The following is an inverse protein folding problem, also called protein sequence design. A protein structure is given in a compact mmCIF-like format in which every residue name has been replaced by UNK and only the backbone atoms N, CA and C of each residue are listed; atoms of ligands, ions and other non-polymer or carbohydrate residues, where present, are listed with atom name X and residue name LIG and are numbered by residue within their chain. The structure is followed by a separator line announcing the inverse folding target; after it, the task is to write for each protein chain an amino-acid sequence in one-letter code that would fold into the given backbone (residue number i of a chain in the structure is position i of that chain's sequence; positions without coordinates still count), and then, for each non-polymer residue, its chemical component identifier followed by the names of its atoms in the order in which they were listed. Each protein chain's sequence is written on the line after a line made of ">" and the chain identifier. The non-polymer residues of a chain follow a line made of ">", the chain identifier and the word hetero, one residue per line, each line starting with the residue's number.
data_IF_126318876977
#
_entry.id   IF_126318876977
#
_cell.length_a   1.000
_cell.length_b   1.000
_cell.length_c   1.000
_cell.angle_alpha   90.00
_cell.angle_beta   90.00
_cell.angle_gamma   90.00
#
_symmetry.space_group_name_H-M   'P 1'
#
loop_
_entity.id
_entity.type
_entity.pdbx_description
1 polymer ?
#
# COMPACT_ATOMS: atom_id res chain seq x y z
N UNK A 1 -7.05 -13.45 -16.91
CA UNK A 1 -6.40 -12.48 -16.29
C UNK A 1 -4.55 -12.59 -16.14
N UNK A 2 -3.99 -12.03 -17.01
CA UNK A 2 -2.55 -12.49 -16.92
C UNK A 2 -2.17 -12.25 -15.52
N UNK A 3 -1.64 -12.48 -14.76
CA UNK A 3 -0.97 -12.26 -13.84
C UNK A 3 0.10 -10.81 -13.32
N UNK A 4 -0.84 -9.77 -12.74
CA UNK A 4 -0.02 -8.49 -12.99
C UNK A 4 -0.59 -7.43 -14.02
N UNK A 5 -1.50 -7.77 -14.52
CA UNK A 5 -1.94 -6.94 -15.69
C UNK A 5 -3.24 -5.69 -14.90
N UNK A 6 -3.77 -4.42 -14.91
CA UNK A 6 -4.86 -3.73 -14.87
C UNK A 6 -5.05 -2.69 -15.41
N UNK A 7 -6.00 -2.26 -15.74
CA UNK A 7 -6.73 -1.14 -16.67
C UNK A 7 -6.10 0.21 -16.13
N UNK A 8 -5.65 1.32 -17.05
CA UNK A 8 -5.22 2.63 -16.69
C UNK A 8 -6.32 3.50 -15.67
N UNK A 9 -7.55 3.28 -15.69
CA UNK A 9 -8.55 3.70 -15.08
C UNK A 9 -8.31 3.33 -13.94
N UNK A 10 -7.83 2.02 -13.52
CA UNK A 10 -8.53 1.69 -11.92
C UNK A 10 -6.67 2.07 -11.33
N UNK A 11 -5.61 2.29 -12.28
CA UNK A 11 -4.78 2.80 -11.67
C UNK A 11 -4.97 4.16 -10.83
N UNK A 12 -6.17 4.72 -11.62
CA UNK A 12 -6.09 6.20 -10.75
C UNK A 12 -7.27 6.31 -9.69
N UNK A 13 -7.82 4.93 -9.57
CA UNK A 13 -9.21 4.85 -8.83
C UNK A 13 -9.06 3.84 -7.51
N UNK A 14 -8.94 2.44 -7.94
CA UNK A 14 -9.04 1.46 -7.43
C UNK A 14 -7.57 0.76 -6.37
N UNK A 15 -6.10 1.14 -7.88
CA UNK A 15 -4.82 0.40 -7.65
C UNK A 15 -4.06 1.28 -7.91
N UNK A 16 -4.22 2.36 -7.50
CA UNK A 16 -3.20 3.79 -7.30
C UNK A 16 -1.87 3.58 -6.61
N UNK A 17 -0.99 4.16 -6.28
CA UNK A 17 0.22 4.68 -4.98
C UNK A 17 -0.22 4.03 -3.85
N UNK A 18 0.08 3.03 -3.25
CA UNK A 18 -0.10 2.89 -1.77
C UNK A 18 -1.32 2.24 -1.39
N UNK A 19 -1.72 1.15 -2.78
CA UNK A 19 -3.11 0.35 -2.68
C UNK A 19 -2.48 -0.89 -2.60
N UNK A 20 -3.35 -1.59 -1.87
CA UNK A 20 -2.88 -3.41 -1.40
C UNK A 20 -3.40 -3.99 -2.10
N UNK A 21 -2.77 -4.90 -3.27
CA UNK A 21 -3.56 -6.18 -4.61
C UNK A 21 -2.83 -6.97 -4.16
N UNK A 22 -3.95 -8.38 -3.68
CA UNK A 22 -3.81 -9.78 -3.93
C UNK A 22 -3.62 -10.11 -5.61
N UNK A 23 -2.36 -10.91 -5.54
CA UNK A 23 -1.84 -11.81 -6.72
C UNK A 23 -2.04 -13.07 -6.03
N UNK A 24 -2.16 -14.38 -6.95
CA UNK A 24 -2.07 -15.65 -6.49
C UNK A 24 -2.03 -16.17 -5.38
N UNK A 25 -0.21 -16.12 -5.78
CA UNK A 25 0.49 -16.65 -4.10
C UNK A 25 1.78 -15.72 -3.47
N UNK A 26 1.11 -13.74 -3.48
CA UNK A 26 1.71 -12.84 -2.58
C UNK A 26 0.78 -12.00 -2.65
N UNK A 27 1.08 -10.48 -1.88
CA UNK A 27 0.10 -9.74 -2.19
C UNK A 27 1.20 -8.64 -2.19
N UNK A 28 1.11 -7.57 -3.42
CA UNK A 28 1.47 -6.27 -3.32
C UNK A 28 1.52 -5.15 -3.01
N UNK A 29 1.95 -4.23 -2.63
CA UNK A 29 1.34 -2.90 -2.72
C UNK A 29 1.77 -2.28 -4.47
N UNK A 30 1.07 -1.36 -4.59
CA UNK A 30 1.46 -0.31 -5.50
C UNK A 30 2.38 0.17 -5.91
N UNK A 31 3.01 0.63 -6.45
CA UNK A 31 4.46 1.44 -6.59
C UNK A 31 4.21 2.98 -6.86
N UNK A 32 4.76 3.78 -5.97
CA UNK A 32 5.21 5.40 -6.31
C UNK A 32 5.19 5.45 -7.63
N UNK A 33 5.24 7.05 -7.79
CA UNK A 33 5.64 7.19 -9.41
C UNK A 33 7.57 7.24 -9.20
N UNK A 34 8.20 6.75 -8.10
CA UNK A 34 9.31 6.93 -8.26
C UNK A 34 9.76 4.95 -8.56
N UNK A 35 8.45 4.52 -9.02
CA UNK A 35 8.85 2.70 -9.20
C UNK A 35 8.05 2.86 -10.83
N UNK A 36 7.61 3.82 -11.35
CA UNK A 36 7.13 3.52 -12.71
C UNK A 36 8.03 3.34 -13.66
N UNK A 37 8.24 2.24 -14.50
CA UNK A 37 9.06 2.68 -15.89
C UNK A 37 8.15 2.89 -17.23
N UNK A 38 8.73 3.63 -17.82
CA UNK A 38 7.97 4.07 -19.25
C UNK A 38 9.09 3.19 -20.49
N UNK A 39 9.41 1.96 -20.00
CA UNK A 39 10.09 1.45 -21.23
C UNK A 39 11.27 2.33 -21.59
N UNK A 40 11.85 1.41 -22.76
CA UNK A 40 13.82 1.95 -23.08
C UNK A 40 13.93 2.76 -23.15
N UNK A 41 12.77 3.97 -23.79
CA UNK A 41 12.97 5.33 -24.08
C UNK A 41 12.33 6.13 -23.18
N UNK A 42 11.91 5.38 -21.66
CA UNK A 42 11.66 6.31 -20.34
C UNK A 42 10.54 7.72 -21.28
N UNK A 43 9.99 6.97 -21.87
CA UNK A 43 9.08 8.14 -22.65
C UNK A 43 7.24 8.49 -22.14
N UNK A 44 7.68 8.89 -21.18
CA UNK A 44 5.82 9.32 -20.62
C UNK A 44 5.15 9.92 -21.69
N UNK A 45 4.38 9.68 -21.97
CA UNK A 45 3.26 10.77 -22.48
C UNK A 45 2.70 11.67 -21.47
N UNK A 46 3.46 12.84 -21.86
CA UNK A 46 2.67 13.95 -20.79
C UNK A 46 1.69 14.85 -21.27
N UNK A 47 0.51 15.22 -19.98
CA UNK A 47 -0.87 15.47 -20.01
C UNK A 47 -0.30 17.34 -19.93
N UNK A 48 -1.01 17.88 -21.02
CA UNK A 48 -0.86 19.14 -21.03
C UNK A 48 -2.52 19.78 -20.37
N UNK A 49 -2.44 20.18 -19.16
CA UNK A 49 -3.92 20.51 -18.75
C UNK A 49 -3.35 21.98 -17.64
N UNK A 50 -3.31 22.88 -18.53
CA UNK A 50 -3.28 24.46 -17.42
C UNK A 50 -3.46 24.82 -16.63
N UNK A 51 -5.45 24.45 -17.08
CA UNK A 51 -6.39 25.10 -16.11
C UNK A 51 -6.15 23.89 -14.89
N UNK A 52 -6.20 22.39 -14.89
CA UNK A 52 -5.43 21.73 -13.73
C UNK A 52 -4.75 22.28 -12.91
N UNK A 53 -3.19 22.27 -12.93
CA UNK A 53 -2.10 22.51 -12.36
C UNK A 53 -2.67 24.34 -12.28
N UNK A 54 -2.89 25.02 -12.40
CA UNK A 54 -2.39 26.57 -12.25
C UNK A 54 -4.21 26.63 -11.33
N UNK A 55 -5.18 26.08 -11.31
CA UNK A 55 -5.82 26.38 -10.53
C UNK A 55 -6.11 25.66 -9.33
N UNK A 56 -5.72 24.66 -9.65
CA UNK A 56 -6.23 23.51 -8.37
C UNK A 56 -4.66 22.65 -7.73
N UNK A 57 -3.97 22.34 -8.72
CA UNK A 57 -3.03 21.14 -7.96
C UNK A 57 -1.97 22.50 -7.58
N UNK A 58 -1.15 23.62 -8.27
CA UNK A 58 -0.23 24.51 -7.61
C UNK A 58 -0.43 24.70 -5.95
N UNK A 59 -1.53 25.12 -6.00
CA UNK A 59 -1.86 25.79 -4.84
C UNK A 59 -2.29 24.64 -3.33
N UNK A 60 -2.41 23.63 -3.78
CA UNK A 60 -2.63 22.09 -3.10
C UNK A 60 -1.48 21.81 -2.41
N UNK A 61 -0.36 21.08 -3.90
CA UNK A 61 0.68 20.23 -3.39
C UNK A 61 1.93 21.55 -2.69
N UNK A 62 2.11 22.97 -3.57
CA UNK A 62 3.19 23.52 -3.39
C UNK A 62 4.07 23.67 -3.85
N UNK A 63 4.39 22.51 -4.75
CA UNK A 63 5.62 22.06 -5.69
C UNK A 63 5.81 22.68 -6.56
N UNK A 64 7.25 23.24 -6.76
CA UNK A 64 7.70 24.29 -7.74
C UNK A 64 7.43 23.65 -9.35
N UNK A 65 7.48 22.46 -9.71
CA UNK A 65 7.42 21.84 -11.03
C UNK A 65 6.16 21.10 -10.86
N UNK A 66 5.03 20.81 -11.15
CA UNK A 66 4.36 19.75 -11.62
C UNK A 66 4.24 19.45 -13.06
N UNK A 67 4.18 18.37 -13.32
CA UNK A 67 4.50 17.17 -14.58
C UNK A 67 3.54 16.24 -14.17
N UNK A 68 2.41 16.25 -15.21
CA UNK A 68 1.36 15.20 -15.73
C UNK A 68 1.64 14.31 -16.99
N UNK A 69 1.27 13.05 -16.02
CA UNK A 69 1.84 11.95 -16.68
C UNK A 69 0.73 10.94 -17.14
N UNK A 70 1.05 10.27 -18.23
CA UNK A 70 -0.19 9.02 -18.10
C UNK A 70 0.60 7.60 -17.35
N UNK A 71 -0.14 7.10 -17.16
CA UNK A 71 0.49 5.30 -16.73
C UNK A 71 0.66 4.72 -17.53
N UNK A 72 2.07 4.24 -17.38
CA UNK A 72 2.88 3.62 -18.47
C UNK A 72 2.06 2.40 -18.71
N UNK A 73 2.40 1.80 -20.03
CA UNK A 73 1.50 0.69 -21.04
C UNK A 73 2.17 0.05 -21.47
N UNK A 74 1.93 -1.66 -21.17
CA UNK A 74 2.69 -2.52 -21.59
C UNK A 74 1.60 -2.72 -23.27
N UNK A 75 2.33 -2.00 -24.11
CA UNK A 75 1.87 -1.88 -25.64
C UNK A 75 3.02 -2.74 -26.83
N UNK A 76 1.99 -3.65 -27.39
CA UNK A 76 3.07 -3.85 -28.68
C UNK A 76 2.42 -3.19 -29.61
N UNK A 77 3.53 -2.54 -30.25
CA UNK A 77 3.41 -1.17 -31.33
C UNK A 77 3.59 -2.54 -32.98
N UNK A 78 3.20 -1.52 -33.97
CA UNK A 78 3.56 -2.02 -35.09
C UNK A 78 4.85 -2.78 -35.43
N UNK A 79 4.78 -4.27 -35.72
CA UNK A 79 6.03 -5.03 -35.87
C UNK A 79 7.01 -5.56 -34.42
N UNK A 80 6.12 -5.41 -33.55
CA UNK A 80 6.17 -6.37 -32.23
C UNK A 80 7.30 -5.75 -31.28
N UNK A 81 7.50 -4.11 -31.70
CA UNK A 81 8.30 -3.55 -30.47
C UNK A 81 7.16 -3.13 -29.32
N UNK A 82 7.91 -4.05 -28.35
CA UNK A 82 7.46 -3.61 -27.11
C UNK A 82 7.42 -2.89 -26.51
N UNK A 83 6.46 -1.59 -26.08
CA UNK A 83 6.79 -0.51 -25.00
C UNK A 83 6.54 -1.46 -23.60
N UNK A 84 7.73 -2.22 -23.49
CA UNK A 84 7.24 -2.88 -22.09
C UNK A 84 7.23 -1.72 -21.14
N UNK A 85 6.10 -0.44 -20.91
CA UNK A 85 5.80 0.05 -19.66
C UNK A 85 5.35 -0.79 -18.27
N UNK A 86 6.13 -0.72 -17.21
CA UNK A 86 5.47 -1.68 -15.96
C UNK A 86 5.79 -0.49 -14.76
N UNK A 87 4.72 -1.35 -13.25
CA UNK A 87 4.47 -0.54 -12.51
C UNK A 87 5.00 -1.14 -11.59
N UNK A 88 6.90 -0.89 -10.97
CA UNK A 88 7.22 -1.89 -10.12
C UNK A 88 6.61 -1.80 -8.52
N UNK A 89 6.28 -3.01 -8.28
CA UNK A 89 5.42 -3.19 -7.11
C UNK A 89 5.70 -3.87 -5.97
N UNK A 90 6.60 -3.43 -4.80
CA UNK A 90 7.06 -4.17 -4.08
C UNK A 90 5.99 -5.44 -3.10
N UNK A 91 6.40 -6.13 -3.05
CA UNK A 91 5.72 -7.33 -2.25
C UNK A 91 5.57 -6.34 -0.60
N UNK A 92 4.25 -6.89 -0.64
CA UNK A 92 4.05 -6.51 1.05
C UNK A 92 2.62 -7.00 1.42
N UNK A 93 1.93 -7.39 2.25
CA UNK A 93 3.51 -7.41 3.85
C UNK A 93 4.24 -8.65 3.42
N UNK A 94 5.31 -8.60 4.55
CA UNK A 94 6.41 -9.44 4.11
C UNK A 94 6.17 -10.77 5.43
N UNK A 95 5.14 -10.72 6.26
CA UNK A 95 4.50 -11.97 7.03
C UNK A 95 3.74 -12.77 5.92
N UNK A 96 3.28 -13.67 6.73
CA UNK A 96 2.74 -14.71 6.07
C UNK A 96 2.35 -15.94 6.77
N UNK A 97 1.62 -16.77 6.32
CA UNK A 97 0.46 -18.10 7.44
C UNK A 97 0.60 -19.21 6.55
N UNK A 98 1.79 -19.55 6.80
CA UNK A 98 2.00 -21.22 6.62
C UNK A 98 0.75 -22.08 6.28
N UNK A 99 0.00 -22.74 4.97
CA UNK A 99 -1.22 -23.46 5.33
C UNK A 99 -0.75 -25.06 5.53
N UNK A 100 -0.96 -25.23 6.98
CA UNK A 100 -1.16 -26.37 7.95
C UNK A 100 -2.06 -26.72 8.31
N UNK A 101 -2.91 -27.88 8.13
CA UNK A 101 -3.90 -28.26 8.70
C UNK A 101 -4.12 -28.83 10.13
N UNK A 102 -3.70 -28.01 10.93
CA UNK A 102 -3.51 -28.34 12.03
C UNK A 102 -4.40 -28.03 12.95
N UNK A 103 -4.68 -27.96 14.08
CA UNK A 103 -5.80 -27.45 15.28
C UNK A 103 -4.95 -27.92 16.58
N UNK A 104 -5.46 -26.65 17.24
CA UNK A 104 -5.04 -26.64 18.95
C UNK A 104 -6.49 -26.98 19.66
N UNK A 105 -6.72 -27.34 20.97
CA UNK A 105 -8.01 -26.92 22.12
C UNK A 105 -7.25 -26.47 22.69
N UNK A 106 -8.08 -24.71 23.20
CA UNK A 106 -7.74 -23.96 24.07
C UNK A 106 -9.52 -23.66 24.99
N UNK A 107 -9.14 -23.40 26.64
CA UNK A 107 -10.72 -23.27 26.93
C UNK A 107 -12.10 -23.64 25.68
N UNK A 108 -11.80 -25.54 26.09
CA UNK A 108 -12.79 -25.82 25.19
C UNK A 108 -13.32 -25.76 23.77
N UNK A 109 -12.56 -24.65 22.99
CA UNK A 109 -12.52 -24.01 21.74
C UNK A 109 -11.36 -24.68 21.14
N UNK A 110 -12.14 -25.15 19.82
CA UNK A 110 -10.88 -25.77 18.80
C UNK A 110 -10.48 -24.46 17.75
N UNK A 111 -9.04 -24.37 17.65
CA UNK A 111 -9.03 -23.27 16.57
C UNK A 111 -7.92 -23.99 16.00
N UNK A 112 -7.87 -23.23 14.66
CA UNK A 112 -6.92 -23.67 13.60
C UNK A 112 -5.55 -22.95 13.73
N UNK A 113 -4.78 -23.81 13.58
CA UNK A 113 -3.72 -23.21 14.00
C UNK A 113 -2.31 -22.94 12.99
N UNK A 114 -1.33 -22.06 12.64
CA UNK A 114 -0.96 -21.76 11.67
C UNK A 114 0.66 -21.06 11.88
N UNK A 115 1.73 -21.47 11.74
CA UNK A 115 3.38 -20.79 11.59
C UNK A 115 2.94 -19.52 10.88
N UNK A 116 3.16 -18.26 11.73
CA UNK A 116 3.28 -17.06 11.28
C UNK A 116 4.96 -16.69 11.03
N UNK A 117 5.62 -16.57 9.76
CA UNK A 117 6.73 -16.66 9.53
C UNK A 117 6.81 -15.10 8.17
N UNK A 118 8.45 -14.94 8.41
CA UNK A 118 8.57 -13.84 7.46
C UNK A 118 8.85 -14.27 6.18
N UNK A 119 8.72 -13.04 5.02
CA UNK A 119 9.47 -13.98 3.72
C UNK A 119 11.04 -14.35 3.65
N UNK A 120 12.01 -13.83 4.71
CA UNK A 120 13.19 -14.35 4.59
C UNK A 120 13.10 -15.91 5.46
N UNK A 121 12.08 -16.42 5.62
CA UNK A 121 12.27 -18.06 6.35
C UNK A 121 11.58 -18.64 5.20
N UNK A 122 11.64 -18.41 4.01
CA UNK A 122 10.67 -19.25 3.11
C UNK A 122 11.92 -19.45 2.04
N UNK A 123 11.47 -20.80 1.39
CA UNK A 123 12.09 -21.48 0.51
C UNK A 123 12.26 -20.10 -1.12
N UNK A 124 13.19 -20.55 -2.06
CA UNK A 124 12.86 -19.97 -3.00
C UNK A 124 11.64 -19.89 -4.35
N UNK A 125 10.85 -21.10 -3.76
CA UNK A 125 8.92 -21.21 -4.63
C UNK A 125 8.45 -20.36 -3.29
N UNK A 126 8.44 -19.51 -2.32
CA UNK A 126 8.14 -18.77 -1.41
C UNK A 126 6.72 -19.87 -0.35
N UNK A 127 7.89 -21.02 -0.24
CA UNK A 127 6.90 -21.88 0.74
C UNK A 127 7.88 -22.12 2.33
N UNK A 128 6.89 -22.72 3.15
CA UNK A 128 7.03 -22.77 4.11
C UNK A 128 7.89 -24.03 4.97
N UNK A 129 9.29 -24.60 4.92
CA UNK A 129 9.41 -25.42 5.37
C UNK A 129 9.61 -25.76 6.71
N UNK A 130 8.39 -26.90 7.22
CA UNK A 130 8.28 -27.34 8.62
C UNK A 130 9.29 -28.11 9.19
N UNK A 131 9.36 -28.43 10.77
CA UNK A 131 10.28 -29.26 11.21
C UNK A 131 10.67 -30.77 10.86
N UNK A 132 9.95 -31.34 10.16
CA UNK A 132 9.56 -32.34 9.53
C UNK A 132 10.54 -32.77 7.92
N UNK A 133 10.77 -31.51 7.73
CA UNK A 133 10.98 -30.81 6.22
C UNK A 133 10.18 -31.00 5.64
N UNK A 134 9.10 -30.98 5.47
CA UNK A 134 7.77 -30.75 3.92
C UNK A 134 7.66 -29.16 3.72
N UNK A 135 6.95 -29.15 2.80
CA UNK A 135 6.88 -27.68 2.18
C UNK A 135 5.46 -27.65 2.57
N UNK A 136 4.71 -26.29 2.54
CA UNK A 136 4.07 -25.68 2.63
C UNK A 136 3.96 -24.41 2.16
N UNK A 137 2.55 -24.12 1.35
CA UNK A 137 2.20 -23.13 0.64
C UNK A 137 1.81 -22.06 2.17
N UNK A 138 2.00 -20.71 1.20
CA UNK A 138 2.46 -19.63 2.51
C UNK A 138 1.04 -18.67 1.72
N UNK A 139 0.32 -17.69 2.72
CA UNK A 139 -0.68 -16.78 2.14
C UNK A 139 -0.16 -15.57 3.19
N UNK A 140 0.11 -14.64 2.42
CA UNK A 140 -0.06 -12.74 2.78
C UNK A 140 -0.06 -12.85 4.15
N UNK A 141 -0.30 -12.15 5.29
CA UNK A 141 -1.26 -12.05 6.73
C UNK A 141 -2.08 -11.11 6.41
N UNK A 142 -3.55 -11.42 6.91
CA UNK A 142 -4.06 -10.30 6.18
C UNK A 142 -4.81 -8.76 7.44
N UNK A 143 -3.32 -8.77 7.96
CA UNK A 143 -3.37 -7.63 9.18
C UNK A 143 -2.12 -6.69 9.06
N UNK A 144 -2.19 -5.42 9.04
CA UNK A 144 -1.30 -4.85 8.62
C UNK A 144 -1.42 -3.73 9.48
N UNK A 145 -0.39 -2.58 9.73
CA UNK A 145 -0.81 -1.04 10.41
C UNK A 145 -0.82 -0.28 9.69
N UNK A 146 -1.49 0.90 10.02
CA UNK A 146 -1.21 2.24 9.44
C UNK A 146 -2.06 3.42 10.70
N UNK A 147 -1.44 4.84 10.13
CA UNK A 147 -1.28 5.92 11.30
C UNK A 147 -2.67 6.57 10.32
N UNK A 148 -2.89 8.26 11.00
CA UNK A 148 -3.79 8.79 10.52
C UNK A 148 -2.60 9.48 9.02
N UNK A 149 -1.74 9.87 9.19
CA UNK A 149 -0.63 10.09 7.80
C UNK A 149 -0.41 9.59 6.76
N UNK A 150 -1.50 8.07 6.98
CA UNK A 150 -1.34 7.25 5.78
C UNK A 150 0.10 6.27 5.42
N UNK A 151 0.86 6.23 6.50
CA UNK A 151 2.25 5.41 6.64
C UNK A 151 1.32 3.90 6.74
N UNK A 152 2.39 3.16 6.08
CA UNK A 152 1.89 1.50 6.67
C UNK A 152 2.83 0.97 6.56
N UNK A 153 2.80 -0.23 7.42
CA UNK A 153 3.89 -1.38 7.79
C UNK A 153 3.36 -2.58 8.25
N UNK A 154 4.01 -3.88 8.40
CA UNK A 154 3.82 -4.80 8.78
C UNK A 154 3.70 -4.43 10.33
N UNK A 155 2.64 -5.35 10.96
CA UNK A 155 2.86 -5.51 12.38
C UNK A 155 3.79 -6.00 13.25
N UNK A 156 4.30 -5.28 14.29
CA UNK A 156 5.24 -5.71 15.07
C UNK A 156 5.18 -6.41 15.57
N UNK A 157 4.93 -8.33 15.13
CA UNK A 157 3.88 -10.04 15.48
C UNK A 157 5.05 -9.86 17.28
N UNK A 158 5.65 -9.90 17.02
CA UNK A 158 6.67 -10.32 18.12
C UNK A 158 7.02 -9.56 19.88
N UNK A 159 6.94 -7.70 19.43
CA UNK A 159 6.11 -7.11 20.06
C UNK A 159 5.32 -7.46 20.68
N UNK A 160 4.23 -7.11 19.88
CA UNK A 160 2.80 -7.31 19.79
C UNK A 160 2.44 -8.80 21.00
N UNK A 161 2.86 -9.51 21.09
CA UNK A 161 3.04 -10.34 21.49
C UNK A 161 3.22 -10.89 22.78
N UNK A 162 4.72 -10.45 22.59
CA UNK A 162 5.24 -10.23 24.26
C UNK A 162 4.77 -9.26 24.90
N UNK A 163 4.76 -7.70 24.55
CA UNK A 163 4.05 -7.10 25.25
C UNK A 163 5.21 -5.90 25.08
N UNK A 164 6.53 -6.13 25.01
CA UNK A 164 7.61 -4.97 25.02
C UNK A 164 8.88 -5.97 24.05
N UNK A 165 10.03 -5.34 24.05
CA UNK A 165 10.96 -5.99 23.21
C UNK A 165 11.27 -7.22 23.45
N UNK A 166 11.97 -8.04 22.79
CA UNK A 166 12.25 -9.23 23.39
C UNK A 166 13.17 -9.90 22.14
N UNK A 167 14.28 -10.63 22.82
CA UNK A 167 14.73 -11.08 21.81
C UNK A 167 14.44 -13.33 21.67
N UNK A 168 13.37 -13.18 20.99
CA UNK A 168 12.92 -14.29 20.88
C UNK A 168 12.60 -14.54 19.99
N UNK A 169 13.47 -15.55 19.04
CA UNK A 169 13.41 -15.55 17.48
C UNK A 169 12.57 -16.78 17.00
N UNK A 170 12.17 -17.69 18.03
CA UNK A 170 11.52 -18.66 17.87
C UNK A 170 9.75 -18.29 16.48
N UNK A 171 9.48 -19.08 16.20
CA UNK A 171 7.91 -19.41 14.80
C UNK A 171 6.95 -18.35 15.94
N UNK A 172 6.13 -18.02 15.72
CA UNK A 172 5.24 -17.11 16.37
C UNK A 172 4.55 -17.97 15.36
N UNK A 173 2.73 -18.54 16.35
CA UNK A 173 1.65 -18.94 15.71
C UNK A 173 0.67 -18.03 15.38
N UNK A 174 -0.31 -18.21 14.34
CA UNK A 174 -1.90 -17.95 14.48
C UNK A 174 -2.86 -19.10 14.76
N UNK A 175 -3.55 -18.41 15.93
CA UNK A 175 -4.86 -19.69 15.83
C UNK A 175 -5.86 -18.74 15.90
N UNK A 176 -6.51 -19.61 14.74
CA UNK A 176 -8.10 -18.84 14.49
C UNK A 176 -9.31 -19.89 15.02
N UNK A 177 -10.13 -19.58 15.60
CA UNK A 177 -11.37 -20.33 15.74
C UNK A 177 -12.33 -19.14 14.50
N UNK A 178 -13.34 -20.28 14.56
CA UNK A 178 -14.72 -19.56 13.67
C UNK A 178 -14.44 -19.50 12.09
N UNK A 179 -15.28 -18.52 11.47
CA UNK A 179 -14.75 -18.04 10.69
C UNK A 179 -13.81 -17.02 9.84
N UNK A 180 -12.62 -16.92 11.33
CA UNK A 180 -11.86 -15.89 11.37
C UNK A 180 -11.78 -14.53 11.16
N UNK A 181 -13.25 -13.74 11.62
CA UNK A 181 -13.44 -12.41 11.47
C UNK A 181 -13.55 -11.73 12.39
N UNK A 182 -13.93 -12.38 13.63
CA UNK A 182 -14.10 -12.16 15.02
C UNK A 182 -12.29 -11.62 15.78
N UNK A 183 -11.85 -10.62 15.65
CA UNK A 183 -10.78 -10.85 15.84
C UNK A 183 -10.34 -11.12 17.34
N UNK A 184 -11.68 -10.98 18.40
CA UNK A 184 -11.14 -11.63 19.73
C UNK A 184 -11.30 -12.94 19.77
N UNK A 185 -11.12 -14.21 18.80
CA UNK A 185 -10.82 -15.11 18.28
C UNK A 185 -9.89 -15.50 17.46
N UNK A 186 -9.13 -14.74 17.14
CA UNK A 186 -7.79 -14.68 16.80
C UNK A 186 -6.73 -14.20 17.07
N UNK A 187 -5.76 -15.27 17.92
CA UNK A 187 -4.58 -15.21 18.53
C UNK A 187 -3.32 -15.34 18.11
N UNK A 188 -2.34 -14.59 18.54
CA UNK A 188 -1.70 -14.44 17.93
C UNK A 188 -0.41 -15.18 19.39
N UNK A 189 0.98 -16.43 18.90
CA UNK A 189 1.47 -17.47 20.14
C UNK A 189 2.43 -17.70 19.84
N UNK A 190 3.21 -17.70 20.74
CA UNK A 190 5.04 -17.54 20.91
C UNK A 190 4.74 -18.93 22.18
N UNK A 191 4.99 -20.17 21.25
CA UNK A 191 5.09 -21.82 22.03
C UNK A 191 6.41 -21.43 23.02
N UNK A 192 7.26 -21.16 23.02
CA UNK A 192 8.60 -21.37 23.50
C UNK A 192 8.45 -20.10 25.01
N UNK A 193 7.45 -19.14 24.90
CA UNK A 193 7.19 -18.45 25.73
C UNK A 193 6.18 -18.22 26.65
N UNK A 194 5.64 -19.81 25.80
CA UNK A 194 3.97 -20.10 26.72
C UNK A 194 3.10 -19.01 26.57
N UNK A 195 3.68 -17.93 25.64
CA UNK A 195 2.58 -16.39 25.80
C UNK A 195 1.08 -16.90 24.60
N UNK A 196 0.28 -15.94 24.65
CA UNK A 196 -0.81 -16.19 23.53
C UNK A 196 -1.39 -14.76 24.09
N UNK A 197 -1.60 -13.83 22.68
CA UNK A 197 -2.23 -12.74 23.04
C UNK A 197 -3.75 -12.95 21.68
N UNK A 198 -4.49 -12.03 22.29
CA UNK A 198 -6.09 -11.77 21.60
C UNK A 198 -5.48 -10.55 20.35
N UNK A 199 -5.68 -10.51 19.27
CA UNK A 199 -5.49 -10.06 18.06
C UNK A 199 -6.76 -8.17 18.43
N UNK A 200 -7.72 -8.41 18.97
CA UNK A 200 -8.74 -7.45 19.76
C UNK A 200 -7.86 -6.22 20.69
N UNK A 201 -6.80 -6.76 21.10
CA UNK A 201 -5.84 -6.16 21.73
C UNK A 201 -5.20 -5.00 20.97
N UNK A 202 -4.67 -5.08 19.66
CA UNK A 202 -4.01 -4.35 18.38
C UNK A 202 -5.23 -3.39 18.03
N UNK A 203 -6.01 -3.43 19.14
CA UNK A 203 -7.04 -1.99 18.76
C UNK A 203 -6.93 -0.94 19.79
N UNK A 204 -6.29 -0.95 20.88
CA UNK A 204 -6.27 -0.58 22.15
C UNK A 204 -5.04 0.84 21.54
N UNK A 205 -5.98 1.84 21.67
CA UNK A 205 -5.00 3.11 21.34
C UNK A 205 -4.57 3.70 22.47
N UNK A 206 -5.19 3.51 23.60
CA UNK A 206 -4.93 4.29 24.91
C UNK A 206 -4.81 3.50 26.03
N UNK A 207 -4.77 2.11 26.28
CA UNK A 207 -4.51 0.94 27.25
C UNK A 207 -3.66 -0.22 27.19
N UNK A 208 -2.42 0.20 26.36
CA UNK A 208 -1.77 -0.84 26.62
C UNK A 208 -1.09 -0.88 27.99
N UNK A 209 -0.68 -2.16 28.64
CA UNK A 209 0.81 -1.54 29.60
C UNK A 209 1.26 -0.56 29.47
N UNK A 210 1.32 0.43 30.50
CA UNK A 210 2.30 1.45 30.57
C UNK A 210 1.69 2.51 29.89
N UNK A 211 0.68 2.54 28.96
CA UNK A 211 0.17 3.87 28.51
C UNK A 211 1.23 3.76 26.81
N UNK A 212 1.39 2.97 26.80
CA UNK A 212 2.14 2.88 25.08
C UNK A 212 0.71 2.04 24.36
N UNK A 213 0.72 2.52 22.80
CA UNK A 213 -0.52 1.58 22.07
C UNK A 213 0.16 -0.09 22.04
N UNK A 214 -0.32 -0.89 21.75
CA UNK A 214 -0.32 -2.36 22.21
C UNK A 214 0.30 -2.71 19.88
N UNK A 215 -0.27 -1.69 19.71
CA UNK A 215 1.11 -1.70 17.81
C UNK A 215 2.18 -0.91 17.75
N UNK A 216 2.87 -0.33 19.17
CA UNK A 216 3.43 0.95 19.30
C UNK A 216 3.34 2.17 18.21
N UNK A 217 3.83 2.98 18.02
CA UNK A 217 4.07 4.43 17.29
C UNK A 217 4.54 4.07 15.98
N UNK A 218 4.49 4.74 15.16
CA UNK A 218 4.06 4.70 13.56
C UNK A 218 5.86 5.35 13.37
N UNK A 219 6.30 4.48 13.05
CA UNK A 219 7.54 4.77 12.68
C UNK A 219 7.88 5.59 10.90
N UNK A 220 6.64 5.56 10.54
CA UNK A 220 6.50 6.69 9.10
C UNK A 220 7.56 5.99 7.55
N UNK A 221 6.69 4.79 7.67
CA UNK A 221 7.04 3.32 6.57
C UNK A 221 6.22 3.93 5.66
N UNK A 222 6.85 4.07 4.15
CA UNK A 222 5.58 3.93 3.09
C UNK A 222 6.18 2.67 2.05
N UNK A 223 5.99 1.69 2.28
CA UNK A 223 6.58 0.46 1.04
C UNK A 223 6.30 0.85 -0.02
N UNK A 224 5.30 1.14 -0.50
CA UNK A 224 4.85 1.79 -2.16
C UNK A 224 6.42 2.61 -2.95
N UNK A 225 7.07 3.40 -1.68
CA UNK A 225 8.01 3.61 -2.24
C UNK A 225 9.43 3.20 -2.45
N UNK A 226 9.26 1.75 -1.90
CA UNK A 226 10.76 0.87 -1.89
C UNK A 226 11.02 0.72 -0.45
N UNK A 227 12.35 0.23 0.07
CA UNK A 227 12.72 -0.16 1.28
C UNK A 227 13.30 1.22 1.93
N UNK A 228 13.79 2.17 0.96
CA UNK A 228 14.23 3.37 1.41
C UNK A 228 13.03 4.60 2.14
N UNK A 229 11.56 3.75 1.47
CA UNK A 229 10.70 4.56 1.39
C UNK A 229 10.38 4.94 2.97
N UNK A 230 10.82 5.65 3.84
CA UNK A 230 10.47 6.71 5.19
C UNK A 230 10.41 7.80 5.82
N UNK A 231 9.70 8.06 6.14
CA UNK A 231 9.52 9.87 6.80
C UNK A 231 9.54 9.77 8.18
N UNK A 232 9.84 11.16 8.87
CA UNK A 232 9.13 11.13 9.71
C UNK A 232 7.74 11.67 10.28
N UNK A 233 7.06 10.46 11.08
CA UNK A 233 5.67 10.45 11.56
C UNK A 233 5.54 11.52 12.56
N UNK A 234 4.79 12.61 12.17
CA UNK A 234 4.39 13.99 13.08
C UNK A 234 3.31 14.32 13.47
N UNK A 235 2.66 13.95 14.53
CA UNK A 235 1.21 13.73 15.23
C UNK A 235 0.39 15.44 15.43
N UNK A 236 -0.19 15.96 15.35
CA UNK A 236 -0.72 16.99 15.90
C UNK A 236 -0.97 17.32 17.50
N UNK A 237 0.32 16.14 18.54
CA UNK A 237 0.07 16.17 19.87
C UNK A 237 1.17 17.60 20.08
N UNK A 238 1.08 18.24 21.28
CA UNK A 238 2.15 19.47 21.50
C UNK A 238 3.17 19.17 21.72
N UNK A 239 4.02 17.61 21.58
CA UNK A 239 5.29 17.75 21.67
C UNK A 239 5.50 16.93 20.23
N UNK A 240 4.57 17.11 19.01
CA UNK A 240 5.71 16.19 17.19
C UNK A 240 6.33 14.90 17.73
N UNK A 241 5.17 14.25 18.67
CA UNK A 241 5.48 12.95 18.50
C UNK A 241 5.35 12.25 17.51
N UNK A 242 5.02 10.68 16.91
CA UNK A 242 4.46 9.62 16.10
C UNK A 242 2.88 9.36 16.54
N UNK A 243 2.49 9.56 15.33
CA UNK A 243 0.77 8.84 15.99
C UNK A 243 0.92 6.96 16.19
N UNK A 244 -0.03 6.73 16.71
CA UNK A 244 0.13 5.30 17.23
C UNK A 244 -0.64 4.83 16.03
N UNK A 245 0.02 3.57 16.28
CA UNK A 245 -0.78 2.75 14.61
C UNK A 245 -1.75 1.67 15.21
N UNK A 246 -2.49 1.83 14.05
CA UNK A 246 -3.98 1.18 14.35
C UNK A 246 -3.60 -0.35 13.42
N UNK A 247 -4.42 -1.31 14.24
CA UNK A 247 -4.47 -2.10 12.67
C UNK A 247 -5.44 -2.29 11.46
N UNK A 248 -5.27 -2.45 10.39
CA UNK A 248 -5.76 -2.59 9.24
C UNK A 248 -5.72 -3.87 8.57
N UNK A 249 -7.14 -4.78 8.09
CA UNK A 249 -7.45 -5.37 7.21
C UNK A 249 -6.92 -5.13 5.72
N UNK A 250 -6.14 -6.03 5.28
CA UNK A 250 -5.32 -5.20 4.15
C UNK A 250 -6.68 -5.28 2.64
N UNK A 251 -7.46 -6.07 3.03
CA UNK A 251 -9.05 -6.21 2.06
C UNK A 251 -10.11 -5.58 2.31
N UNK A 252 -9.88 -4.68 3.56
CA UNK A 252 -10.99 -3.89 4.15
C UNK A 252 -11.33 -2.72 3.08
N UNK A 253 -12.31 -1.89 2.99
CA UNK A 253 -13.01 -0.84 2.11
C UNK A 253 -12.29 0.48 2.75
N UNK A 254 -11.69 0.79 3.69
CA UNK A 254 -11.05 1.75 4.37
C UNK A 254 -9.55 1.47 4.09
N UNK A 255 -9.01 0.33 3.38
CA UNK A 255 -7.12 0.04 3.27
C UNK A 255 -6.96 1.24 2.53
N UNK A 256 -7.57 1.76 1.02
CA UNK A 256 -6.94 2.53 0.46
C UNK A 256 -8.10 3.48 -0.18
N UNK A 257 -8.17 5.08 -0.41
CA UNK A 257 -9.01 5.93 -1.11
C UNK A 257 -8.01 7.19 -1.86
N UNK A 258 -8.90 6.94 -3.00
CA UNK A 258 -7.71 7.52 -3.98
C UNK A 258 -7.86 9.05 -3.62
N UNK A 259 -7.64 10.34 -3.51
CA UNK A 259 -8.16 11.76 -3.85
C UNK A 259 -8.00 11.78 -5.29
N UNK A 260 -9.38 11.89 -5.77
CA UNK A 260 -9.50 12.25 -6.82
C UNK A 260 -9.61 14.09 -7.31
N UNK A 261 -8.93 14.31 -8.10
CA UNK A 261 -8.99 16.19 -8.97
C UNK A 261 -8.78 15.75 -10.55
N UNK A 262 -10.16 16.93 -10.56
CA UNK A 262 -10.78 16.51 -11.71
C UNK A 262 -10.81 18.04 -12.53
N UNK A 263 -10.91 17.75 -13.67
CA UNK A 263 -10.67 19.16 -14.28
C UNK A 263 -11.43 18.74 -15.75
N UNK A 264 -12.75 20.20 -15.88
CA UNK A 264 -13.58 19.65 -17.57
C UNK A 264 -12.35 20.26 -18.34
N UNK A 265 -11.63 19.07 -19.15
CA UNK A 265 -10.83 19.84 -20.02
C UNK A 265 -11.41 20.48 -21.59
N UNK A 266 -11.91 21.36 -22.01
CA UNK A 266 -12.41 22.01 -23.27
C UNK A 266 -11.11 22.52 -23.87
N UNK A 267 -11.42 21.57 -25.29
CA UNK A 267 -10.28 21.15 -26.41
C UNK A 267 -10.13 22.87 -26.85
N UNK A 268 -8.66 23.60 -26.04
CA UNK A 268 -8.76 24.69 -27.33
C UNK A 268 -9.11 24.18 -28.93
N UNK A 269 -10.27 25.02 -29.34
CA UNK A 269 -10.20 25.15 -30.99
C UNK A 269 -9.28 25.24 -31.37
N UNK A 270 -8.77 24.90 -32.50
CA UNK A 270 -7.32 25.15 -33.30
C UNK A 270 -8.28 26.42 -34.36
N UNK A 271 -8.08 27.84 -33.52
CA UNK A 271 -9.56 28.24 -34.48
C UNK A 271 -8.00 29.24 -35.18
N UNK A 272 -7.50 29.18 -36.77
CA UNK A 272 -6.95 29.90 -37.48
C UNK A 272 -7.79 31.32 -37.42
N UNK A 273 -9.00 31.41 -37.11
CA UNK A 273 -10.02 32.61 -36.72
C UNK A 273 -9.67 33.49 -36.04
N UNK A 274 -9.08 32.74 -34.79
CA UNK A 274 -8.39 33.73 -33.22
C UNK A 274 -7.30 33.52 -33.46
N UNK A 275 -6.10 33.15 -34.20
CA UNK A 275 -5.19 33.58 -34.53
C UNK A 275 -5.03 34.72 -35.38
N UNK A 276 -5.93 34.60 -36.61
CA UNK A 276 -5.94 35.91 -37.34
C UNK A 276 -6.56 37.32 -36.41
N UNK A 277 -7.60 36.96 -35.56
CA UNK A 277 -8.30 38.05 -35.14
C UNK A 277 -7.21 38.67 -33.91
N UNK A 278 -6.42 37.80 -33.21
CA UNK A 278 -5.89 38.32 -32.47
C UNK A 278 -4.47 39.27 -33.24
N UNK A 279 -3.91 38.41 -34.19
CA UNK A 279 -2.67 39.18 -35.16
C UNK A 279 -3.12 40.92 -35.71
N UNK A 280 -4.52 41.07 -36.12
CA UNK A 280 -5.39 42.02 -36.29
C UNK A 280 -6.07 42.44 -35.58
N UNK A 281 -6.12 42.24 -34.28
CA UNK A 281 -6.57 42.90 -33.33
C UNK A 281 -6.61 44.81 -33.18
N UNK A 282 -5.40 44.87 -33.68
CA UNK A 282 -5.30 46.48 -33.56
C UNK A 282 -5.63 47.37 -34.28
N UNK A 283 -5.73 46.31 -35.61
CA UNK A 283 -6.86 46.62 -36.89
C UNK A 283 -8.30 47.29 -36.37
N UNK A 284 -9.02 46.47 -35.68
CA UNK A 284 -10.76 46.31 -35.25
C UNK A 284 -10.50 47.33 -34.06
N UNK A 285 -9.43 47.83 -33.23
CA UNK A 285 -9.89 48.80 -32.56
C UNK A 285 -9.88 50.31 -33.44
N UNK A 286 -9.52 50.14 -34.44
CA UNK A 286 -8.95 51.33 -34.98
C UNK A 286 -10.66 51.85 -35.74
N UNK A 287 -11.38 50.76 -36.12
CA UNK A 287 -12.59 50.78 -36.87
C UNK A 287 -13.90 51.28 -36.01
N UNK A 288 -13.87 50.99 -34.17
CA UNK A 288 -14.90 51.60 -33.70
C UNK A 288 -15.09 52.95 -33.40
N UNK A 289 -14.00 53.95 -33.89
CA UNK A 289 -14.21 55.17 -33.76
C UNK A 289 -14.84 56.00 -34.91
#
# INVERSE_FOLDING_TARGET
>A
MSQGEVRQSQLITTYGPGAMVDLPDHSVVIGGLNLWNYGKENNAELIDEPRLIQKKLRQTLQVPNLILQKPPVDETGPGGVKKGGFIKSPQFPNWFVAQLDETITFNDRRYRTRPLVKSNQLDERNRYIDINKKKHRVVPVRFVQSCPNGHLSDVNWREFVHKKDTNCRHTLWLDEAGAGNDFAEIFVRCPKCNIRRPLSDAKQLALGDKGIPALGYCNGERPWLGPYGRERCISNSNNGGSYPNRLLVRSASNAYFPEIISAISIPKPIDKVREVLIKNLKLFEKLIL
#
